data_IF_384107079020
#
_entry.id   IF_384107079020
#
_cell.length_a   1.000
_cell.length_b   1.000
_cell.length_c   1.000
_cell.angle_alpha   90.00
_cell.angle_beta   90.00
_cell.angle_gamma   90.00
#
_symmetry.space_group_name_H-M   'P 1'
#
loop_
_entity.id
_entity.type
_entity.pdbx_description
1 polymer ?
#
# COMPACT_ATOMS: atom_id res chain seq x y z
N UNK A 1 -14.04 -12.89 -4.19
CA UNK A 1 -12.59 -13.06 -3.98
C UNK A 1 -11.74 -13.97 -3.12
N UNK A 2 -10.99 -14.08 -3.34
CA UNK A 2 -10.27 -15.44 -2.84
C UNK A 2 -8.41 -15.32 -2.31
N UNK A 3 -8.56 -15.58 -1.33
CA UNK A 3 -6.92 -15.98 -0.42
C UNK A 3 -6.71 -17.48 -0.65
N UNK A 4 -5.69 -17.07 -0.95
CA UNK A 4 -4.92 -18.65 -1.30
C UNK A 4 -3.20 -18.69 -0.59
N UNK A 5 -3.60 -19.98 0.06
CA UNK A 5 -2.28 -19.77 1.05
C UNK A 5 -1.37 -21.14 0.42
N UNK A 6 -0.22 -20.86 -0.09
CA UNK A 6 0.58 -22.32 -0.63
C UNK A 6 1.33 -22.81 0.70
N UNK A 7 0.58 -23.89 0.87
CA UNK A 7 1.43 -25.18 1.41
C UNK A 7 1.06 -26.26 0.89
N UNK A 8 2.25 -26.93 1.49
CA UNK A 8 2.94 -28.22 0.66
C UNK A 8 2.24 -28.89 1.15
N UNK A 9 1.30 -29.27 1.73
CA UNK A 9 0.24 -30.78 1.84
C UNK A 9 -1.17 -29.85 2.58
N UNK A 10 -1.47 -29.32 2.22
CA UNK A 10 -3.04 -28.82 2.34
C UNK A 10 -3.12 -28.73 3.78
N UNK A 11 -2.14 -28.64 4.68
CA UNK A 11 -2.45 -29.00 6.10
C UNK A 11 -1.75 -27.27 6.09
N UNK A 12 -2.87 -26.69 7.57
CA UNK A 12 -2.36 -25.24 7.78
C UNK A 12 -2.56 -25.70 9.31
N UNK A 13 -1.74 -24.74 10.19
CA UNK A 13 -2.12 -24.23 11.88
C UNK A 13 -3.08 -23.62 11.84
N UNK A 14 -3.78 -24.21 12.72
CA UNK A 14 -5.49 -23.43 13.06
C UNK A 14 -5.10 -22.16 13.60
N UNK A 15 -4.47 -22.02 14.35
CA UNK A 15 -4.10 -20.31 15.10
C UNK A 15 -3.80 -19.74 14.15
N UNK A 16 -2.41 -20.18 13.53
CA UNK A 16 -1.97 -18.60 12.44
C UNK A 16 -3.26 -18.87 11.56
N UNK A 17 -3.13 -19.65 10.26
CA UNK A 17 -4.37 -19.42 9.40
C UNK A 17 -5.31 -19.20 9.92
N UNK A 18 -6.20 -18.83 10.99
CA UNK A 18 -6.87 -18.16 11.72
C UNK A 18 -7.14 -16.56 11.60
N UNK A 19 -5.68 -16.30 11.82
CA UNK A 19 -5.35 -15.42 12.09
C UNK A 19 -4.85 -14.18 10.78
N UNK A 20 -4.26 -15.00 10.17
CA UNK A 20 -4.10 -14.59 8.54
C UNK A 20 -5.67 -14.64 8.05
N UNK A 21 -6.63 -15.54 8.08
CA UNK A 21 -7.95 -15.14 7.42
C UNK A 21 -8.02 -13.86 8.22
N UNK A 22 -8.18 -13.37 9.57
CA UNK A 22 -9.08 -12.10 10.08
C UNK A 22 -7.86 -11.36 9.58
N UNK A 23 -7.18 -11.24 9.32
CA UNK A 23 -6.07 -10.07 8.70
C UNK A 23 -6.55 -9.63 7.06
N UNK A 24 -6.65 -10.80 6.91
CA UNK A 24 -7.02 -10.79 5.18
C UNK A 24 -8.89 -9.81 5.49
N UNK A 25 -9.81 -10.22 6.04
CA UNK A 25 -11.08 -10.08 6.21
C UNK A 25 -10.77 -8.59 7.06
N UNK A 26 -10.35 -8.34 7.43
CA UNK A 26 -10.19 -6.83 8.47
C UNK A 26 -9.61 -5.76 7.15
N UNK A 27 -8.17 -6.00 6.82
CA UNK A 27 -7.40 -5.50 5.65
C UNK A 27 -8.79 -4.73 4.97
N UNK A 28 -9.06 -5.85 3.78
CA UNK A 28 -10.29 -5.23 2.75
C UNK A 28 -11.58 -5.00 3.41
N UNK A 29 -12.07 -4.89 4.49
CA UNK A 29 -13.21 -4.05 5.10
C UNK A 29 -12.95 -2.88 5.39
N UNK A 30 -11.73 -2.83 6.33
CA UNK A 30 -11.20 -1.48 6.57
C UNK A 30 -10.80 -0.68 4.82
N UNK A 31 -10.37 -0.74 3.76
CA UNK A 31 -10.04 -0.62 2.47
C UNK A 31 -11.61 -0.02 2.08
N UNK A 32 -12.49 -1.05 2.06
CA UNK A 32 -13.75 -0.87 1.61
C UNK A 32 -14.43 0.31 2.26
N UNK A 33 -14.51 0.65 3.57
CA UNK A 33 -15.15 1.53 4.37
C UNK A 33 -14.72 2.93 3.84
N UNK A 34 -13.13 2.89 3.77
CA UNK A 34 -12.89 3.83 3.37
C UNK A 34 -12.77 3.94 2.12
N UNK A 35 -12.60 3.55 1.08
CA UNK A 35 -13.31 3.70 -0.36
C UNK A 35 -14.95 3.70 -0.37
N UNK A 36 -15.55 3.90 0.31
CA UNK A 36 -17.58 3.88 0.11
C UNK A 36 -17.93 5.25 1.22
N UNK A 37 -17.02 5.53 2.28
CA UNK A 37 -17.62 6.23 3.11
C UNK A 37 -16.09 7.54 3.24
N UNK A 38 -14.87 7.26 2.81
CA UNK A 38 -14.20 8.48 2.88
C UNK A 38 -13.75 8.71 4.30
N UNK A 39 -13.83 7.51 5.20
CA UNK A 39 -13.45 7.80 6.47
C UNK A 39 -13.02 6.25 6.90
N UNK A 40 -12.30 6.22 8.25
CA UNK A 40 -11.39 5.52 9.23
C UNK A 40 -12.34 4.75 10.13
N UNK A 41 -13.20 3.83 10.18
CA UNK A 41 -13.87 3.14 11.11
C UNK A 41 -12.81 2.33 12.66
N UNK A 42 -12.78 3.13 13.47
CA UNK A 42 -11.96 3.11 14.60
C UNK A 42 -12.14 1.64 14.87
N UNK A 43 -13.45 0.91 15.32
CA UNK A 43 -13.85 0.26 16.02
C UNK A 43 -15.07 -0.58 15.37
N UNK A 44 -14.50 -1.91 14.53
CA UNK A 44 -15.80 -2.47 14.03
C UNK A 44 -16.64 -3.24 15.09
N UNK A 45 -17.99 -3.40 14.71
CA UNK A 45 -18.70 -4.20 15.34
C UNK A 45 -19.42 -5.17 14.50
N UNK A 46 -20.38 -5.95 15.38
CA UNK A 46 -21.34 -6.48 14.61
C UNK A 46 -22.55 -6.19 13.58
N UNK A 47 -22.90 -4.88 13.93
CA UNK A 47 -23.58 -3.84 13.38
C UNK A 47 -22.94 -3.72 12.25
N UNK A 48 -21.36 -3.29 11.97
CA UNK A 48 -20.98 -2.76 10.72
C UNK A 48 -21.76 -3.10 9.40
N UNK A 49 -21.67 -2.38 8.47
CA UNK A 49 -22.71 -2.39 7.06
C UNK A 49 -21.94 -3.50 6.38
N UNK A 50 -20.47 -3.26 6.08
CA UNK A 50 -19.82 -3.62 5.49
C UNK A 50 -18.71 -5.21 6.05
N UNK A 51 -18.95 -5.90 5.31
CA UNK A 51 -18.50 -7.19 5.90
C UNK A 51 -17.95 -8.33 4.91
N UNK A 52 -17.02 -9.06 5.46
CA UNK A 52 -16.06 -10.15 4.73
C UNK A 52 -16.66 -11.52 4.84
N UNK A 53 -17.44 -12.29 4.06
CA UNK A 53 -18.00 -13.31 4.54
C UNK A 53 -17.83 -14.65 3.92
N UNK A 54 -16.92 -15.76 4.76
CA UNK A 54 -17.16 -16.63 3.77
C UNK A 54 -17.58 -17.90 3.28
N UNK A 55 -16.75 -18.03 2.00
CA UNK A 55 -18.15 -19.48 1.01
C UNK A 55 -17.07 -20.34 0.95
N UNK A 56 -17.68 -21.39 0.09
CA UNK A 56 -17.16 -22.98 0.09
C UNK A 56 -15.66 -22.68 -0.16
N UNK A 57 -14.63 -23.23 0.37
CA UNK A 57 -13.53 -23.52 -0.01
C UNK A 57 -13.23 -24.13 -1.62
N UNK A 58 -12.27 -23.85 -2.24
CA UNK A 58 -11.56 -24.90 -3.25
C UNK A 58 -10.43 -25.73 -3.26
N UNK A 59 -10.49 -26.75 -3.94
CA UNK A 59 -9.36 -27.77 -4.10
C UNK A 59 -8.30 -27.50 -4.76
N UNK A 60 -7.41 -26.73 -3.82
CA UNK A 60 -5.76 -27.06 -4.23
C UNK A 60 -5.12 -26.06 -3.71
N UNK A 61 -3.98 -26.57 -2.81
CA UNK A 61 -3.35 -25.07 -1.65
C UNK A 61 -4.25 -25.07 -0.87
N UNK A 62 -4.26 -24.47 0.29
CA UNK A 62 -5.53 -24.11 1.30
C UNK A 62 -5.83 -22.72 0.81
N UNK A 63 -7.17 -22.99 0.30
CA UNK A 63 -7.63 -21.74 -0.55
C UNK A 63 -8.94 -21.35 0.16
N UNK A 64 -9.31 -20.00 0.31
CA UNK A 64 -10.64 -19.76 0.51
C UNK A 64 -11.29 -18.62 -0.22
N UNK A 65 -12.52 -18.57 -0.43
CA UNK A 65 -13.78 -18.26 -0.94
C UNK A 65 -14.28 -16.80 -0.02
N UNK A 66 -14.35 -15.79 -0.32
CA UNK A 66 -15.25 -14.67 0.50
C UNK A 66 -15.70 -14.19 -0.76
N UNK A 67 -16.90 -12.85 -0.02
CA UNK A 67 -17.46 -12.47 -0.53
C UNK A 67 -17.69 -11.02 0.60
N UNK A 68 -17.54 -9.64 -0.25
CA UNK A 68 -17.82 -8.49 0.53
C UNK A 68 -18.87 -8.57 0.63
N UNK A 69 -19.88 -8.17 1.08
CA UNK A 69 -21.07 -7.81 2.01
C UNK A 69 -21.20 -6.34 2.37
N UNK A 70 -22.29 -5.87 1.49
CA UNK A 70 -22.57 -4.43 1.92
C UNK A 70 -24.22 -4.29 1.91
N UNK A 71 -24.56 -3.71 3.23
CA UNK A 71 -25.65 -3.41 3.88
C UNK A 71 -26.50 -1.57 3.37
N UNK A 72 -27.29 -1.29 3.14
CA UNK A 72 -27.77 -0.16 2.97
C UNK A 72 -27.72 0.10 1.79
N UNK A 73 -28.78 0.56 0.84
CA UNK A 73 -28.84 1.01 -0.57
C UNK A 73 -27.93 2.10 -1.25
N UNK A 74 -27.55 3.29 -0.49
CA UNK A 74 -26.49 3.98 -0.81
C UNK A 74 -25.12 3.23 -0.72
N UNK A 75 -24.64 2.68 0.14
CA UNK A 75 -23.61 2.57 0.00
C UNK A 75 -23.30 0.81 -1.09
N UNK A 76 -24.37 0.04 -1.43
CA UNK A 76 -24.48 -0.58 -2.47
C UNK A 76 -24.57 -0.08 -3.97
N UNK A 77 -25.14 0.97 -4.17
CA UNK A 77 -25.12 1.81 -5.24
C UNK A 77 -23.66 2.37 -5.45
N UNK A 78 -22.64 3.19 -4.23
CA UNK A 78 -21.90 3.24 -4.24
C UNK A 78 -20.37 2.07 -4.88
N UNK A 79 -20.59 1.38 -4.11
CA UNK A 79 -19.94 0.19 -4.17
C UNK A 79 -20.26 -0.46 -5.90
N UNK A 80 -21.07 -0.43 -6.25
CA UNK A 80 -21.46 -0.82 -7.90
C UNK A 80 -21.50 0.10 -8.59
N UNK A 81 -21.05 1.60 -8.18
CA UNK A 81 -20.44 2.58 -9.36
C UNK A 81 -19.29 2.55 -9.44
N UNK A 82 -18.04 2.23 -8.12
CA UNK A 82 -16.69 2.33 -8.16
C UNK A 82 -16.44 0.61 -8.63
N UNK A 83 -17.17 -0.01 -8.63
CA UNK A 83 -17.12 -2.01 -9.71
C UNK A 83 -15.96 -2.40 -9.49
N UNK A 84 -16.15 -3.58 -9.43
CA UNK A 84 -15.23 -4.42 -8.88
C UNK A 84 -13.46 -4.22 -9.65
N UNK A 85 -13.11 -4.14 -10.85
CA UNK A 85 -12.19 -4.16 -11.09
C UNK A 85 -11.41 -2.73 -10.30
N UNK A 86 -12.27 -1.56 -10.16
CA UNK A 86 -11.54 -0.29 -9.68
C UNK A 86 -11.16 -0.99 -8.58
N UNK A 87 -11.78 -1.46 -7.39
CA UNK A 87 -12.26 -1.74 -6.16
C UNK A 87 -10.80 -2.22 -5.76
N UNK A 88 -10.52 -3.39 -6.70
CA UNK A 88 -9.15 -4.42 -6.48
C UNK A 88 -8.16 -3.51 -6.83
N UNK A 89 -8.08 -2.56 -7.74
CA UNK A 89 -6.62 -1.50 -7.65
C UNK A 89 -6.25 -0.39 -6.62
N UNK A 90 -7.81 -0.51 -5.93
CA UNK A 90 -7.58 0.53 -4.94
C UNK A 90 -6.93 -0.54 -3.43
N UNK A 91 -7.68 -1.35 -3.73
CA UNK A 91 -7.05 -2.65 -2.43
C UNK A 91 -5.46 -2.46 -2.56
N UNK A 92 -4.61 -3.55 -4.11
CA UNK A 92 -3.63 -3.20 -4.24
C UNK A 92 -2.77 -1.89 -4.24
N UNK A 93 -3.42 -0.81 -4.36
CA UNK A 93 -2.32 -0.25 -3.97
C UNK A 93 -2.36 0.57 -2.42
N UNK A 94 -3.16 0.55 -2.49
CA UNK A 94 -3.25 0.32 -0.32
C UNK A 94 -1.88 -0.43 0.29
N UNK A 95 -2.30 -2.22 -0.22
CA UNK A 95 -1.50 -3.08 0.06
C UNK A 95 0.32 -1.96 -0.54
N UNK A 96 0.34 -2.05 -1.20
CA UNK A 96 1.56 -2.21 -1.73
C UNK A 96 2.46 -0.82 -1.37
N UNK A 97 1.51 0.40 -0.64
CA UNK A 97 1.90 1.22 0.04
C UNK A 97 2.16 1.04 1.11
N UNK A 98 1.71 0.53 1.60
CA UNK A 98 2.11 -0.54 3.23
C UNK A 98 2.67 -1.17 3.26
N UNK A 99 3.10 -1.38 2.24
CA UNK A 99 4.59 -2.12 2.18
C UNK A 99 5.79 -1.72 1.42
N UNK A 100 5.71 -0.26 1.44
CA UNK A 100 6.95 0.40 0.93
C UNK A 100 7.45 -0.05 -0.58
N UNK A 101 6.10 -0.63 -1.31
CA UNK A 101 6.71 -1.03 -2.83
C UNK A 101 6.08 -0.18 -3.79
N UNK A 102 6.27 -0.09 -5.00
CA UNK A 102 5.85 0.31 -6.14
C UNK A 102 4.45 0.18 -6.27
N UNK A 103 3.63 1.20 -6.52
CA UNK A 103 2.47 0.58 -6.69
C UNK A 103 1.96 0.40 -8.24
N UNK A 104 1.01 -0.40 -8.55
CA UNK A 104 0.86 -0.35 -10.32
C UNK A 104 0.23 0.93 -10.33
N UNK A 105 0.52 1.48 -12.23
CA UNK A 105 -0.44 2.43 -12.32
C UNK A 105 -2.11 2.44 -12.72
N UNK A 106 -2.37 3.35 -11.99
CA UNK A 106 -4.12 3.31 -11.69
C UNK A 106 -5.01 3.72 -12.61
N UNK A 107 -5.94 3.05 -13.39
CA UNK A 107 -7.01 3.59 -13.62
C UNK A 107 -7.56 4.58 -13.15
N UNK A 108 -7.86 5.17 -14.33
CA UNK A 108 -8.41 6.78 -13.86
C UNK A 108 -9.43 6.78 -13.05
N UNK A 109 -10.52 5.75 -12.85
CA UNK A 109 -11.30 5.92 -11.58
C UNK A 109 -10.86 5.80 -10.51
N UNK A 110 -9.79 4.52 -10.49
CA UNK A 110 -8.95 4.40 -9.21
C UNK A 110 -7.99 5.22 -8.83
N UNK A 111 -7.22 5.89 -9.49
CA UNK A 111 -6.75 7.38 -9.25
C UNK A 111 -7.75 8.27 -8.27
N UNK A 112 -8.85 8.76 -9.06
CA UNK A 112 -9.97 9.00 -8.40
C UNK A 112 -10.28 9.21 -6.74
N UNK A 113 -10.57 7.63 -6.56
CA UNK A 113 -10.60 7.32 -5.08
C UNK A 113 -9.35 7.22 -4.50
N UNK A 114 -8.46 6.95 -4.77
CA UNK A 114 -7.04 7.73 -3.87
C UNK A 114 -6.98 9.25 -3.78
N UNK A 115 -7.45 9.81 -4.64
CA UNK A 115 -7.22 11.34 -4.83
C UNK A 115 -8.47 11.99 -3.79
N UNK A 116 -9.53 11.30 -3.71
CA UNK A 116 -10.66 11.71 -2.66
C UNK A 116 -10.48 11.38 -0.94
N UNK A 117 -8.76 10.25 -0.85
CA UNK A 117 -8.66 9.52 0.18
C UNK A 117 -7.27 10.54 0.78
N UNK A 118 -7.11 10.98 -0.25
CA UNK A 118 -5.49 11.88 0.16
C UNK A 118 -5.81 12.48 1.62
N UNK A 119 -6.92 13.11 2.21
CA UNK A 119 -6.66 13.44 3.54
C UNK A 119 -6.32 12.85 4.14
N UNK A 120 -7.36 11.39 4.72
CA UNK A 120 -6.96 10.39 5.58
C UNK A 120 -6.03 9.47 4.62
N UNK A 121 -4.86 9.20 3.80
CA UNK A 121 -4.25 8.54 3.54
C UNK A 121 -2.93 7.95 4.55
N UNK A 122 -2.35 9.04 5.03
CA UNK A 122 -1.37 8.42 6.21
C UNK A 122 -2.05 7.39 7.32
N UNK A 123 -3.02 8.04 8.10
CA UNK A 123 -3.82 7.63 9.13
C UNK A 123 -4.56 5.87 8.14
N UNK A 124 -5.15 5.69 7.06
CA UNK A 124 -5.33 4.76 6.70
C UNK A 124 -4.24 4.00 6.32
N UNK A 125 -2.86 4.03 6.11
CA UNK A 125 -1.94 3.03 5.73
C UNK A 125 -1.44 2.66 7.22
N UNK A 126 -1.44 3.95 8.53
CA UNK A 126 -1.37 3.46 9.73
C UNK A 126 -2.33 1.95 10.32
N UNK A 127 -3.61 2.44 9.78
CA UNK A 127 -4.70 1.70 10.73
C UNK A 127 -4.57 0.28 9.73
N UNK A 128 -4.37 -0.18 8.23
CA UNK A 128 -4.16 -0.91 7.49
C UNK A 128 -3.44 -1.73 8.57
N UNK A 129 -1.70 -1.37 8.86
CA UNK A 129 -0.34 -1.86 9.30
C UNK A 129 -1.05 -3.07 10.25
N UNK A 130 -2.10 -3.02 10.99
CA UNK A 130 -1.77 -4.57 11.97
C UNK A 130 -2.70 -5.79 11.46
N UNK A 131 -3.58 -5.12 10.52
CA UNK A 131 -4.37 -6.34 9.32
C UNK A 131 -3.19 -6.72 8.26
N UNK A 132 -2.44 -5.94 7.75
CA UNK A 132 -1.12 -6.72 7.27
C UNK A 132 -0.19 -7.10 7.99
N UNK A 133 -0.37 -6.92 9.52
CA UNK A 133 0.97 -8.28 10.06
C UNK A 133 -0.11 -9.48 10.07
N UNK A 134 -1.05 -9.50 10.29
CA UNK A 134 -1.72 -10.46 10.60
C UNK A 134 -1.86 -11.77 9.56
N UNK A 135 -2.09 -10.64 8.83
CA UNK A 135 -2.10 -11.38 7.08
C UNK A 135 -1.38 -12.14 6.68
N UNK A 136 0.15 -11.69 7.11
CA UNK A 136 1.04 -12.53 6.98
C UNK A 136 1.58 -13.39 7.82
N UNK A 137 0.78 -14.09 8.94
CA UNK A 137 1.17 -14.44 10.02
C UNK A 137 1.48 -16.29 9.55
N UNK A 138 1.36 -16.40 8.01
CA UNK A 138 1.13 -17.66 8.18
C UNK A 138 2.90 -17.59 7.29
N UNK A 139 3.04 -16.62 6.99
CA UNK A 139 4.18 -16.16 5.86
C UNK A 139 5.52 -16.03 6.81
N UNK A 140 5.01 -15.57 8.17
CA UNK A 140 6.05 -15.28 9.29
C UNK A 140 6.71 -16.62 9.69
N UNK A 141 5.61 -17.76 10.58
CA UNK A 141 5.53 -18.86 10.79
C UNK A 141 6.18 -20.05 9.87
N UNK A 142 6.22 -19.67 8.90
CA UNK A 142 6.58 -21.26 8.07
C UNK A 142 6.94 -20.85 6.62
N UNK A 143 7.26 -19.58 6.06
CA UNK A 143 7.06 -19.20 5.03
C UNK A 143 6.42 -19.49 4.01
N UNK A 144 5.14 -19.55 4.14
CA UNK A 144 4.33 -19.43 2.98
C UNK A 144 3.79 -18.98 2.69
N UNK A 145 3.84 -18.94 1.07
CA UNK A 145 3.32 -17.37 0.12
C UNK A 145 1.84 -17.58 0.27
N UNK A 146 1.52 -15.89 0.29
CA UNK A 146 0.26 -16.04 0.31
C UNK A 146 -0.30 -14.83 -1.32
N UNK A 147 -1.75 -15.35 -1.79
CA UNK A 147 -2.16 -14.23 -2.79
C UNK A 147 -3.78 -14.41 -2.28
N UNK A 148 -3.88 -12.28 -2.80
CA UNK A 148 -4.99 -12.62 -2.67
C UNK A 148 -5.36 -12.45 -4.42
N UNK A 149 -6.53 -12.66 -5.01
CA UNK A 149 -7.04 -12.99 -5.83
C UNK A 149 -8.74 -12.37 -6.10
N UNK A 150 -8.52 -12.17 -7.30
CA UNK A 150 -10.20 -11.98 -7.42
C UNK A 150 -10.85 -12.59 -8.80
N UNK A 151 -12.61 -13.39 -9.51
CA UNK A 151 -12.76 -13.34 -10.30
C UNK A 151 -13.36 -12.38 -11.18
N UNK A 152 -12.63 -12.90 -12.46
CA UNK A 152 -13.09 -11.93 -13.47
C UNK A 152 -13.78 -12.89 -14.58
N UNK A 153 -14.72 -12.71 -15.07
CA UNK A 153 -15.29 -13.40 -16.28
C UNK A 153 -14.41 -13.97 -16.92
N UNK A 154 -14.00 -15.33 -17.33
CA UNK A 154 -12.37 -16.25 -18.02
C UNK A 154 -11.48 -16.08 -16.96
N UNK A 155 -11.29 -15.89 -15.85
CA UNK A 155 -10.22 -16.66 -14.83
C UNK A 155 -10.23 -15.97 -13.20
N UNK A 156 -9.21 -16.20 -12.63
CA UNK A 156 -8.51 -15.60 -11.38
C UNK A 156 -7.74 -14.43 -11.86
N UNK A 157 -7.24 -13.36 -11.36
CA UNK A 157 -6.24 -12.38 -11.38
C UNK A 157 -5.88 -11.77 -9.82
N UNK A 158 -4.79 -12.04 -9.75
CA UNK A 158 -4.09 -11.81 -8.44
C UNK A 158 -4.07 -10.02 -8.32
N UNK A 159 -4.46 -9.88 -7.56
CA UNK A 159 -4.68 -9.03 -6.64
C UNK A 159 -2.99 -8.34 -5.86
N UNK A 160 -2.83 -8.78 -5.22
CA UNK A 160 -1.25 -8.84 -4.47
C UNK A 160 -0.70 -10.17 -4.27
N UNK A 161 0.55 -10.78 -4.23
CA UNK A 161 1.35 -11.43 -3.90
C UNK A 161 2.51 -11.12 -2.30
N UNK A 162 2.09 -11.95 -1.48
CA UNK A 162 2.74 -11.48 -0.24
C UNK A 162 3.74 -12.87 0.19
N UNK A 163 4.71 -12.80 0.64
CA UNK A 163 6.18 -13.59 0.65
C UNK A 163 6.66 -13.13 2.08
N UNK A 164 7.75 -13.59 2.23
CA UNK A 164 9.02 -13.23 3.12
C UNK A 164 9.05 -11.70 3.04
N UNK A 165 9.71 -11.57 2.02
CA UNK A 165 10.32 -10.38 1.90
C UNK A 165 9.14 -8.76 2.26
N UNK A 166 7.93 -9.43 2.03
CA UNK A 166 6.52 -8.42 2.04
C UNK A 166 6.38 -8.39 3.99
N UNK A 167 6.90 -9.37 4.66
CA UNK A 167 6.72 -9.63 5.91
C UNK A 167 7.79 -8.36 6.55
N UNK A 168 8.86 -8.87 5.50
CA UNK A 168 10.34 -7.94 6.09
C UNK A 168 9.74 -6.09 6.45
N UNK A 169 8.73 -5.94 5.61
CA UNK A 169 8.29 -4.81 5.48
C UNK A 169 7.39 -4.47 6.57
N UNK A 170 7.09 -5.14 7.49
CA UNK A 170 5.93 -4.78 7.92
C UNK A 170 6.87 -4.67 9.26
N UNK A 171 7.80 -4.82 10.04
CA UNK A 171 8.88 -5.31 11.11
C UNK A 171 9.22 -3.76 11.41
N UNK A 172 9.56 -3.45 12.22
CA UNK A 172 9.68 -2.23 13.19
C UNK A 172 10.73 -1.38 12.33
N UNK A 173 10.45 -0.03 11.99
CA UNK A 173 11.45 0.37 11.73
C UNK A 173 11.90 1.74 12.47
N UNK A 174 13.01 2.47 11.81
CA UNK A 174 13.97 3.46 12.66
C UNK A 174 13.98 4.45 11.91
N UNK A 175 13.35 5.76 12.81
CA UNK A 175 13.70 7.29 11.83
C UNK A 175 15.03 7.48 12.22
N UNK A 176 15.55 8.48 11.31
CA UNK A 176 16.88 8.86 12.15
C UNK A 176 16.37 10.47 13.03
N UNK A 177 17.12 10.56 13.91
CA UNK A 177 16.98 11.79 14.47
C UNK A 177 17.31 13.50 13.65
N UNK A 178 18.25 13.01 12.92
CA UNK A 178 19.24 14.25 12.16
C UNK A 178 18.54 13.99 10.41
N UNK A 179 18.90 15.05 10.04
CA UNK A 179 18.71 15.15 8.43
C UNK A 179 19.98 15.02 7.84
N UNK A 180 20.05 13.70 6.69
CA UNK A 180 21.25 13.76 5.92
C UNK A 180 20.49 14.01 4.56
N UNK A 181 21.67 14.23 3.71
CA UNK A 181 21.70 14.90 2.57
C UNK A 181 21.82 13.89 1.48
N UNK A 182 20.64 13.48 0.57
CA UNK A 182 20.95 12.54 -0.68
C UNK A 182 20.88 13.13 -1.79
N UNK A 183 21.08 12.54 -2.88
CA UNK A 183 20.96 12.88 -4.07
C UNK A 183 20.00 12.34 -4.73
N UNK A 184 18.81 12.53 -5.44
CA UNK A 184 17.65 11.95 -5.28
C UNK A 184 17.43 12.15 -7.19
N UNK A 185 16.21 11.09 -7.65
CA UNK A 185 15.70 12.09 -8.83
C UNK A 185 14.19 10.84 -8.21
N UNK A 186 13.37 12.16 -8.30
CA UNK A 186 11.64 11.56 -8.49
C UNK A 186 11.43 10.66 -9.36
N UNK A 187 10.29 9.62 -9.00
CA UNK A 187 10.13 8.77 -10.07
C UNK A 187 8.50 8.93 -10.07
N UNK A 188 8.12 9.92 -9.27
CA UNK A 188 6.58 9.90 -8.72
C UNK A 188 6.31 10.47 -7.93
N UNK A 189 5.12 11.60 -7.92
CA UNK A 189 4.68 12.43 -6.81
C UNK A 189 3.51 12.00 -7.10
N UNK A 190 2.70 12.59 -5.86
CA UNK A 190 1.42 12.78 -5.56
C UNK A 190 1.38 14.10 -5.00
N UNK A 191 0.61 14.91 -5.81
CA UNK A 191 1.18 16.39 -5.05
C UNK A 191 -0.03 16.66 -3.83
N UNK A 192 -1.15 15.57 -3.66
CA UNK A 192 -2.03 15.91 -3.16
C UNK A 192 -2.09 15.19 -1.87
N UNK A 193 -1.07 13.74 -1.73
CA UNK A 193 -0.80 13.22 0.07
C UNK A 193 0.58 14.00 0.02
N UNK A 194 1.06 14.50 -0.91
CA UNK A 194 2.81 14.64 -0.68
C UNK A 194 3.49 12.79 -0.62
N UNK A 195 3.08 12.16 -0.82
CA UNK A 195 3.86 11.35 -1.10
C UNK A 195 4.10 11.01 -2.74
N UNK A 196 5.43 9.80 -3.01
CA UNK A 196 5.79 9.81 -3.73
C UNK A 196 7.40 8.58 -3.81
N UNK A 197 7.67 8.36 -4.97
CA UNK A 197 8.77 7.45 -5.39
C UNK A 197 10.24 8.38 -5.70
N UNK A 198 11.23 7.54 -5.41
CA UNK A 198 12.79 8.79 -5.67
C UNK A 198 13.95 7.61 -6.11
N UNK A 199 14.47 7.37 -6.68
CA UNK A 199 15.89 6.77 -6.76
C UNK A 199 17.19 7.50 -5.88
N UNK A 200 17.60 7.33 -5.03
CA UNK A 200 18.90 7.33 -4.49
C UNK A 200 19.89 7.29 -5.43
N UNK A 201 20.90 8.27 -6.06
CA UNK A 201 22.35 8.00 -6.41
C UNK A 201 22.62 6.42 -6.03
N UNK A 202 23.61 6.11 -7.17
CA UNK A 202 23.52 4.70 -6.49
C UNK A 202 22.71 3.63 -6.29
N UNK A 203 21.81 3.71 -5.97
CA UNK A 203 20.49 2.63 -6.46
C UNK A 203 20.22 2.25 -7.17
N UNK A 204 19.60 0.94 -7.55
CA UNK A 204 19.00 0.51 -8.39
C UNK A 204 17.02 0.73 -7.92
N UNK A 205 16.61 0.41 -7.00
CA UNK A 205 15.60 0.31 -6.68
C UNK A 205 14.84 1.71 -6.15
N UNK A 206 13.52 2.10 -6.55
CA UNK A 206 12.71 3.33 -6.02
C UNK A 206 12.58 2.72 -4.55
N UNK A 207 12.59 3.85 -3.83
CA UNK A 207 11.97 4.31 -2.55
C UNK A 207 10.92 4.79 -1.95
N UNK A 208 10.04 4.77 -1.20
CA UNK A 208 9.18 6.07 -1.14
C UNK A 208 9.70 7.04 -0.37
N UNK A 209 8.83 7.98 -0.35
CA UNK A 209 9.21 9.27 0.24
C UNK A 209 8.10 10.03 0.43
N UNK A 210 8.17 11.03 1.74
CA UNK A 210 6.89 11.59 1.76
C UNK A 210 7.74 12.87 2.48
N UNK A 211 7.11 14.28 2.76
CA UNK A 211 7.71 14.99 3.65
C UNK A 211 7.64 14.84 4.83
N UNK A 212 8.62 15.65 5.80
CA UNK A 212 8.68 15.60 6.68
C UNK A 212 7.30 16.22 8.01
N UNK A 213 6.77 17.44 7.12
CA UNK A 213 5.92 17.75 7.48
C UNK A 213 4.49 17.59 6.50
N UNK A 214 3.18 17.32 6.91
CA UNK A 214 1.95 17.21 6.24
C UNK A 214 1.98 17.95 4.81
N UNK A 215 1.43 17.57 3.86
CA UNK A 215 1.56 18.73 2.59
C UNK A 215 1.26 19.56 2.45
N UNK A 216 0.52 20.16 3.38
CA UNK A 216 -0.52 21.39 3.31
C UNK A 216 0.88 22.42 4.05
N UNK A 217 1.29 21.89 5.01
CA UNK A 217 2.85 22.86 5.44
C UNK A 217 4.50 22.86 4.47
N UNK A 218 4.39 22.33 3.43
CA UNK A 218 5.28 22.33 2.35
C UNK A 218 5.61 23.34 1.48
N UNK A 219 6.33 24.51 2.28
CA UNK A 219 6.73 25.50 1.24
C UNK A 219 6.61 25.00 -0.47
N UNK A 220 5.78 26.00 -0.87
CA UNK A 220 5.67 25.50 -2.77
C UNK A 220 6.73 25.84 -3.34
N UNK A 221 8.07 26.23 -3.13
CA UNK A 221 9.21 25.73 -3.54
C UNK A 221 9.69 25.13 -3.61
N UNK A 222 9.63 23.67 -2.36
CA UNK A 222 9.63 22.70 -2.65
C UNK A 222 8.79 21.31 -3.16
N UNK A 223 7.61 21.96 -3.44
CA UNK A 223 6.83 21.28 -4.29
C UNK A 223 6.70 21.41 -6.14
N UNK A 224 7.50 22.46 -5.59
CA UNK A 224 7.40 22.87 -7.42
C UNK A 224 8.95 22.33 -7.92
N UNK A 225 10.00 22.09 -7.34
CA UNK A 225 11.31 21.80 -7.18
C UNK A 225 10.71 19.72 -7.17
N UNK A 226 10.31 19.51 -6.88
CA UNK A 226 9.79 17.17 -6.61
C UNK A 226 9.38 17.26 -8.04
N UNK A 227 8.29 18.37 -7.99
CA UNK A 227 7.84 18.21 -9.98
C UNK A 227 8.35 18.76 -10.94
N UNK A 228 9.68 19.72 -11.10
CA UNK A 228 10.38 19.67 -11.72
C UNK A 228 11.12 18.98 -11.91
N UNK A 229 11.94 17.95 -10.80
CA UNK A 229 12.47 17.01 -10.93
C UNK A 229 12.08 16.15 -11.80
N UNK A 230 11.29 15.61 -11.34
CA UNK A 230 10.36 14.51 -11.96
C UNK A 230 10.15 14.78 -13.65
N UNK A 231 9.21 16.43 -13.81
CA UNK A 231 9.23 16.80 -15.26
C UNK A 231 10.22 16.29 -15.99
N UNK A 232 11.69 16.85 -15.97
CA UNK A 232 12.63 17.20 -16.61
C UNK A 232 13.24 15.41 -17.09
N UNK A 233 13.08 14.82 -15.77
CA UNK A 233 13.62 13.05 -16.01
C UNK A 233 12.68 12.01 -16.88
N UNK A 234 11.49 12.23 -17.08
CA UNK A 234 10.34 11.94 -17.29
C UNK A 234 10.97 11.58 -18.64
N UNK A 235 11.64 12.32 -19.93
CA UNK A 235 11.87 12.25 -20.81
C UNK A 235 13.74 11.83 -21.12
N UNK A 236 14.45 11.65 -19.82
CA UNK A 236 15.85 11.11 -20.43
C UNK A 236 15.84 9.78 -19.37
N UNK A 237 16.68 8.89 -20.07
CA UNK A 237 17.25 7.85 -19.63
C UNK A 237 18.05 7.46 -18.37
N UNK A 238 18.24 6.68 -17.54
CA UNK A 238 18.63 6.84 -16.86
C UNK A 238 20.19 7.07 -16.44
N UNK A 239 20.73 7.11 -17.63
CA UNK A 239 22.12 7.32 -17.07
C UNK A 239 22.32 8.92 -17.49
N UNK A 240 21.06 9.94 -17.90
CA UNK A 240 21.09 11.05 -18.06
C UNK A 240 20.24 11.44 -17.44
N UNK A 241 19.55 10.89 -15.96
CA UNK A 241 19.02 11.81 -15.13
C UNK A 241 20.02 12.69 -14.39
N UNK A 242 18.57 13.88 -13.95
CA UNK A 242 19.24 15.25 -13.27
C UNK A 242 19.11 15.18 -12.02
N UNK A 243 20.01 14.30 -11.25
CA UNK A 243 19.65 14.37 -9.69
C UNK A 243 19.42 15.97 -9.06
N UNK A 244 18.56 15.60 -7.99
CA UNK A 244 18.51 16.62 -7.21
C UNK A 244 18.99 16.68 -5.77
N UNK A 245 19.43 17.24 -4.93
CA UNK A 245 19.73 17.03 -3.90
C UNK A 245 19.06 17.18 -2.76
N UNK A 246 18.49 16.69 -1.60
CA UNK A 246 17.65 16.88 -0.56
C UNK A 246 17.76 16.31 0.51
N UNK A 247 17.56 17.23 2.19
CA UNK A 247 17.92 17.06 3.42
C UNK A 247 16.61 15.90 3.75
N UNK A 248 16.72 14.86 4.03
CA UNK A 248 15.71 13.89 4.39
C UNK A 248 16.23 12.96 5.76
N UNK A 249 15.18 12.78 6.57
CA UNK A 249 15.10 11.50 7.75
C UNK A 249 15.02 10.37 6.50
N UNK A 250 15.75 9.05 7.05
CA UNK A 250 15.95 8.00 6.88
C UNK A 250 15.08 7.23 7.85
N UNK A 251 14.04 6.81 7.23
CA UNK A 251 13.16 5.31 7.77
C UNK A 251 13.76 4.05 7.19
N UNK A 252 14.20 3.28 8.41
CA UNK A 252 14.98 1.84 7.69
C UNK A 252 14.44 1.23 8.62
N UNK A 253 14.41 -0.11 8.21
CA UNK A 253 14.24 -1.47 8.68
C UNK A 253 15.21 -2.16 9.65
N UNK A 254 15.78 -3.08 10.53
CA UNK A 254 16.92 -3.55 11.62
C UNK A 254 17.57 -3.66 10.76
N UNK A 255 17.95 -4.30 8.78
CA UNK A 255 18.96 -4.79 8.36
C UNK A 255 19.40 -3.34 7.49
N UNK A 256 18.73 -1.90 8.44
CA UNK A 256 19.61 -1.05 7.47
C UNK A 256 18.63 -0.40 6.06
N UNK A 257 18.05 -1.63 5.62
CA UNK A 257 17.16 -0.89 4.49
C UNK A 257 16.94 0.47 4.23
N UNK A 258 16.95 1.02 3.75
CA UNK A 258 15.90 2.49 3.45
C UNK A 258 14.63 2.04 2.70
N UNK A 259 13.53 2.49 3.62
CA UNK A 259 12.41 1.77 2.88
C UNK A 259 11.69 3.26 3.02
N UNK A 260 11.42 4.27 3.35
CA UNK A 260 10.78 5.66 3.09
C UNK A 260 12.02 6.69 3.52
N UNK A 261 11.93 8.08 2.97
CA UNK A 261 12.66 9.08 3.24
C UNK A 261 11.44 10.24 3.32
N UNK A 262 12.34 10.59 4.88
CA UNK A 262 10.94 11.95 4.95
C UNK A 262 11.52 13.39 4.77
N UNK A 263 11.13 13.52 3.37
CA UNK A 263 12.07 14.99 3.12
C UNK A 263 11.96 16.25 3.73
N UNK A 264 12.98 17.29 4.45
CA UNK A 264 12.68 18.03 5.27
C UNK A 264 12.70 19.28 4.57
N UNK A 265 13.97 19.18 3.63
CA UNK A 265 14.03 20.70 2.28
C UNK A 265 14.95 19.99 1.03
N UNK A 266 14.82 21.12 0.40
CA UNK A 266 15.94 21.06 -0.75
C UNK A 266 17.38 22.06 -0.26
N UNK A 267 18.56 21.37 -1.20
CA UNK A 267 19.43 22.30 -0.71
C UNK A 267 19.69 22.91 -2.14
N UNK A 268 19.84 23.89 -2.00
CA UNK A 268 20.16 24.76 -3.04
C UNK A 268 21.12 24.84 -3.74
N UNK A 269 21.30 24.65 -4.99
CA UNK A 269 22.84 24.37 -5.67
C UNK A 269 23.19 25.94 -5.35
N UNK A 270 24.33 26.70 -4.85
CA UNK A 270 24.80 28.06 -4.69
C UNK A 270 25.80 28.51 -5.43
#
# INVERSE_FOLDING_TARGET
MSLVISTPGHELDMMHGSTTFIGASTLITRLADAALDEGIVEKRQTSNPIRADLQRNFESSFGQNFVIRVKGEELVRKLNDIGKKTFCEVIQFYVQESLYQEPPELSRRASQIVDRLSGIHEDLLAHIRNPMKDLHKVTEAYGYDITLQHRIEGGKTDIVSLNEDTALMLRPTRLTNVDHEFSVVITRFNHLTGNGRLIIEGHSNTVAFSFSSGIKLVRVEIKKAVSKNLDQNTVLNEDCWLFMRVNAKKLTLRNQKIVKLLISGIVDEQ
#
